data_IF_981160141115
#
_entry.id   IF_981160141115
#
_cell.length_a   1.000
_cell.length_b   1.000
_cell.length_c   1.000
_cell.angle_alpha   90.00
_cell.angle_beta   90.00
_cell.angle_gamma   90.00
#
_symmetry.space_group_name_H-M   'P 1'
#
loop_
_entity.id
_entity.type
_entity.pdbx_description
1 polymer ?
#
# COMPACT_ATOMS: atom_id res chain seq x y z
N UNK A 1 -0.74 -9.26 30.74
CA UNK A 1 -0.83 -9.90 29.74
C UNK A 1 -0.33 -9.05 28.35
N UNK A 2 0.96 -9.57 26.99
CA UNK A 2 1.40 -8.27 26.52
C UNK A 2 0.33 -8.17 25.51
N UNK A 3 0.14 -6.79 24.60
CA UNK A 3 -0.26 -6.27 23.92
C UNK A 3 -1.08 -7.31 23.00
N UNK A 4 -0.33 -8.07 22.38
CA UNK A 4 -0.73 -8.68 21.06
C UNK A 4 -1.62 -10.46 21.80
N UNK A 5 -1.48 -10.09 23.12
CA UNK A 5 -2.80 -11.55 23.69
C UNK A 5 -3.61 -10.92 24.08
N UNK A 6 -4.01 -9.76 24.12
CA UNK A 6 -5.21 -8.91 24.74
C UNK A 6 -5.78 -8.32 23.04
N UNK A 7 -5.50 -8.36 21.96
CA UNK A 7 -5.71 -7.69 20.94
C UNK A 7 -6.39 -9.20 20.25
N UNK A 8 -5.65 -10.40 20.42
CA UNK A 8 -5.86 -11.81 19.84
C UNK A 8 -7.11 -12.28 20.43
N UNK A 9 -7.42 -11.68 21.97
CA UNK A 9 -8.59 -11.90 22.59
C UNK A 9 -10.00 -11.16 22.34
N UNK A 10 -9.27 -9.98 21.98
CA UNK A 10 -10.18 -9.15 21.28
C UNK A 10 -11.20 -9.41 20.02
N UNK A 11 -10.32 -9.83 19.27
CA UNK A 11 -10.52 -10.12 17.64
C UNK A 11 -11.46 -11.81 18.02
N UNK A 12 -11.28 -12.32 18.50
CA UNK A 12 -12.18 -13.72 19.10
C UNK A 12 -13.11 -13.37 20.08
N UNK A 13 -13.63 -12.60 20.78
CA UNK A 13 -14.46 -12.23 21.46
C UNK A 13 -15.06 -11.07 20.34
N UNK A 14 -14.89 -10.48 19.47
CA UNK A 14 -15.79 -9.35 18.67
C UNK A 14 -17.09 -9.88 18.40
N UNK A 15 -18.22 -9.37 18.43
CA UNK A 15 -19.30 -8.94 17.84
C UNK A 15 -19.52 -9.42 16.18
N UNK A 16 -20.92 -9.58 16.19
CA UNK A 16 -21.10 -9.76 14.33
C UNK A 16 -20.67 -8.05 14.02
N UNK A 17 -20.55 -8.18 12.78
CA UNK A 17 -20.45 -6.78 12.08
C UNK A 17 -21.91 -5.88 11.94
N UNK A 18 -22.53 -5.14 12.42
CA UNK A 18 -24.21 -4.75 11.56
C UNK A 18 -23.42 -3.26 11.13
N UNK A 19 -23.76 -3.94 9.28
CA UNK A 19 -23.37 -3.30 8.25
C UNK A 19 -23.79 -1.63 8.30
N UNK A 20 -25.18 -1.27 8.38
CA UNK A 20 -26.16 -0.21 8.50
C UNK A 20 -25.14 1.23 9.17
N UNK A 21 -24.58 0.08 10.47
CA UNK A 21 -24.06 1.29 11.70
C UNK A 21 -22.75 1.46 10.97
N UNK A 22 -21.96 0.37 10.62
CA UNK A 22 -20.98 0.33 9.73
C UNK A 22 -20.63 1.75 8.54
N UNK A 23 -21.49 1.47 7.47
CA UNK A 23 -21.33 2.08 6.10
C UNK A 23 -21.84 3.65 6.56
N UNK A 24 -22.90 4.22 7.79
CA UNK A 24 -23.11 5.35 8.10
C UNK A 24 -22.35 5.61 9.08
N UNK A 25 -21.36 4.96 9.51
CA UNK A 25 -20.34 5.67 10.19
C UNK A 25 -18.49 5.85 8.98
N UNK A 26 -18.73 5.09 8.17
CA UNK A 26 -17.16 5.26 7.26
C UNK A 26 -17.87 6.65 6.71
N UNK A 27 -19.06 6.88 6.29
CA UNK A 27 -19.41 8.15 5.30
C UNK A 27 -18.76 9.17 6.18
N UNK A 28 -19.71 9.40 7.69
CA UNK A 28 -19.32 10.50 8.51
C UNK A 28 -17.86 10.48 8.60
N UNK A 29 -17.04 9.53 8.96
CA UNK A 29 -15.44 9.41 9.07
C UNK A 29 -14.99 10.27 7.77
N UNK A 30 -15.17 9.58 6.67
CA UNK A 30 -15.19 10.33 5.54
C UNK A 30 -15.44 11.83 5.08
N UNK A 31 -16.21 12.11 5.04
CA UNK A 31 -16.56 13.89 5.38
C UNK A 31 -15.41 14.34 6.39
N UNK A 32 -15.45 14.13 7.77
CA UNK A 32 -14.05 14.31 8.25
C UNK A 32 -12.34 14.84 7.71
N UNK A 33 -12.41 13.66 7.26
CA UNK A 33 -11.24 13.04 6.90
C UNK A 33 -10.75 13.45 5.45
N UNK A 34 -11.96 14.01 4.39
CA UNK A 34 -12.08 13.81 2.78
C UNK A 34 -10.22 14.79 2.61
N UNK A 35 -10.42 16.27 3.30
CA UNK A 35 -8.80 16.64 2.90
C UNK A 35 -7.67 15.94 2.82
N UNK A 36 -8.16 15.58 4.16
CA UNK A 36 -6.44 14.24 4.30
C UNK A 36 -6.39 12.96 3.43
N UNK A 37 -7.33 12.88 2.87
CA UNK A 37 -7.39 11.49 2.05
C UNK A 37 -7.12 12.01 0.47
N UNK A 38 -7.42 13.53 0.22
CA UNK A 38 -7.34 14.20 -1.22
C UNK A 38 -5.77 14.56 -0.49
N UNK A 39 -5.00 14.76 -0.06
CA UNK A 39 -3.18 14.84 0.46
C UNK A 39 -3.34 13.63 0.11
N UNK A 40 -3.40 12.84 0.74
CA UNK A 40 -2.76 11.50 0.31
C UNK A 40 -2.31 11.07 -0.82
N UNK A 41 -3.65 11.04 -1.63
CA UNK A 41 -3.37 11.22 -2.72
C UNK A 41 -2.72 11.76 -3.80
N UNK A 42 -2.61 13.24 -3.73
CA UNK A 42 -1.43 14.17 -3.87
C UNK A 42 -0.16 13.70 -3.73
N UNK A 43 0.25 13.51 -2.58
CA UNK A 43 1.63 13.28 -2.31
C UNK A 43 1.50 11.73 -2.68
N UNK A 44 0.95 11.05 -3.21
CA UNK A 44 1.17 9.84 -3.61
C UNK A 44 1.52 9.53 -4.89
N UNK A 45 0.93 10.64 -5.53
CA UNK A 45 0.97 11.43 -7.18
C UNK A 45 2.52 11.77 -7.24
N UNK A 46 2.68 12.95 -6.60
CA UNK A 46 3.70 13.68 -6.66
C UNK A 46 5.14 13.13 -6.25
N UNK A 47 5.42 12.16 -5.32
CA UNK A 47 6.53 11.08 -4.88
C UNK A 47 6.57 9.73 -5.74
N UNK A 48 5.47 9.40 -6.74
CA UNK A 48 5.27 8.16 -7.91
C UNK A 48 6.01 9.22 -9.53
N UNK A 49 5.98 10.63 -8.94
CA UNK A 49 5.89 11.12 -10.71
C UNK A 49 7.13 10.85 -11.37
N UNK A 50 8.14 11.21 -10.39
CA UNK A 50 9.31 10.82 -10.88
C UNK A 50 10.07 9.62 -11.35
N UNK A 51 9.13 8.26 -11.16
CA UNK A 51 9.49 7.11 -11.49
C UNK A 51 8.72 6.93 -13.05
N UNK A 52 7.60 7.46 -12.79
CA UNK A 52 6.65 7.46 -13.99
C UNK A 52 7.34 7.96 -15.10
N UNK A 53 7.92 9.23 -14.92
CA UNK A 53 8.72 9.69 -15.84
C UNK A 53 9.86 9.28 -16.42
N UNK A 54 10.63 8.61 -15.37
CA UNK A 54 11.41 7.33 -16.07
C UNK A 54 11.51 6.66 -16.59
N UNK A 55 10.11 5.98 -16.48
CA UNK A 55 9.38 4.72 -16.88
C UNK A 55 9.19 4.95 -18.55
N UNK A 56 8.47 5.86 -18.81
CA UNK A 56 7.21 6.57 -19.54
C UNK A 56 8.25 7.41 -20.79
N UNK A 57 9.13 8.35 -20.23
CA UNK A 57 9.97 8.71 -21.69
C UNK A 57 10.59 8.21 -22.40
N UNK A 58 11.40 7.15 -22.10
CA UNK A 58 11.98 6.12 -23.25
C UNK A 58 11.01 5.62 -24.36
N UNK A 59 9.23 4.98 -23.23
CA UNK A 59 8.92 4.30 -24.22
C UNK A 59 7.82 5.41 -24.83
N UNK A 60 7.64 6.48 -24.17
CA UNK A 60 6.95 7.63 -26.10
C UNK A 60 8.09 8.08 -26.58
N UNK A 61 9.10 8.22 -26.40
CA UNK A 61 10.21 8.55 -27.21
C UNK A 61 10.36 7.50 -28.68
N UNK A 62 10.21 6.24 -28.07
CA UNK A 62 10.21 4.91 -29.01
C UNK A 62 9.28 5.01 -30.14
N UNK A 63 7.67 5.10 -29.20
CA UNK A 63 6.39 5.34 -30.19
C UNK A 63 6.63 6.29 -31.18
N UNK A 64 7.11 7.70 -30.67
CA UNK A 64 6.94 8.96 -31.53
C UNK A 64 7.88 8.50 -32.43
N UNK A 65 9.09 7.44 -32.53
CA UNK A 65 10.41 7.31 -33.64
C UNK A 65 9.45 6.56 -34.60
N UNK A 66 8.81 5.56 -34.01
CA UNK A 66 7.58 4.48 -35.05
C UNK A 66 6.69 5.53 -35.68
N UNK A 67 5.94 6.55 -34.92
CA UNK A 67 4.76 7.33 -35.57
C UNK A 67 5.40 7.94 -37.09
N UNK A 68 6.63 8.60 -36.74
CA UNK A 68 7.59 9.82 -37.86
C UNK A 68 8.08 8.33 -39.03
N UNK A 69 8.38 7.21 -38.61
CA UNK A 69 8.63 6.21 -40.19
C UNK A 69 7.52 5.21 -40.89
N UNK A 70 6.56 5.55 -40.25
CA UNK A 70 4.90 4.96 -41.23
C UNK A 70 4.74 3.72 -40.90
N UNK A 71 5.25 2.90 -40.56
CA UNK A 71 5.76 1.37 -40.51
C UNK A 71 6.05 1.19 -39.50
N UNK A 72 5.01 -0.11 -38.90
CA UNK A 72 4.57 -0.50 -37.36
C UNK A 72 5.84 -1.63 -37.93
N UNK A 73 7.16 -1.41 -37.04
CA UNK A 73 8.47 -2.32 -36.76
C UNK A 73 7.73 -3.24 -35.41
N UNK A 74 7.12 -4.63 -35.90
CA UNK A 74 7.27 -5.95 -34.87
C UNK A 74 8.41 -5.89 -33.70
N UNK A 75 9.24 -5.49 -33.98
CA UNK A 75 10.33 -6.49 -33.26
C UNK A 75 11.15 -5.23 -32.40
N UNK A 76 10.49 -3.93 -32.48
CA UNK A 76 11.21 -2.68 -31.53
C UNK A 76 11.15 -2.47 -30.34
N UNK A 77 9.83 -3.67 -29.66
CA UNK A 77 9.72 -3.81 -28.30
C UNK A 77 10.93 -4.25 -27.72
N UNK A 78 11.16 -5.50 -28.48
CA UNK A 78 12.33 -6.66 -28.13
C UNK A 78 13.62 -6.08 -28.26
N UNK A 79 14.08 -4.94 -28.94
CA UNK A 79 15.14 -4.43 -29.56
C UNK A 79 15.44 -3.09 -28.03
N UNK A 80 14.07 -2.67 -28.13
CA UNK A 80 14.35 -1.57 -26.74
C UNK A 80 14.56 -1.97 -25.38
N UNK A 81 14.10 -3.18 -25.13
CA UNK A 81 14.36 -4.31 -23.86
C UNK A 81 15.96 -4.82 -23.96
N UNK A 82 16.22 -5.18 -25.56
CA UNK A 82 17.38 -5.68 -25.14
C UNK A 82 18.56 -4.58 -24.88
N UNK A 83 18.43 -3.29 -25.93
CA UNK A 83 19.14 -2.10 -25.83
C UNK A 83 19.14 -1.59 -24.40
N UNK A 84 18.61 -1.88 -23.35
CA UNK A 84 18.16 -1.19 -21.24
C UNK A 84 19.51 -1.45 -21.04
N UNK A 85 19.94 -0.71 -20.81
CA UNK A 85 21.05 -1.27 -19.87
C UNK A 85 21.14 -1.44 -18.53
N UNK A 86 21.61 -2.52 -17.92
CA UNK A 86 21.33 -3.00 -16.58
C UNK A 86 21.25 -2.87 -15.49
N UNK A 87 22.23 -1.16 -15.30
CA UNK A 87 21.96 -0.33 -14.59
C UNK A 87 20.49 0.39 -14.36
N UNK A 88 19.89 0.93 -15.85
CA UNK A 88 18.47 1.15 -15.63
C UNK A 88 17.59 0.21 -15.30
N UNK A 89 18.08 -1.34 -15.69
CA UNK A 89 16.45 -2.00 -14.99
C UNK A 89 16.94 -1.99 -13.61
N UNK A 90 17.79 -2.04 -12.76
CA UNK A 90 18.43 -1.85 -11.37
C UNK A 90 17.26 -1.17 -10.51
N UNK A 91 18.06 0.35 -11.45
CA UNK A 91 17.49 1.60 -10.97
C UNK A 91 15.70 1.83 -10.73
N UNK A 92 15.17 1.09 -11.97
CA UNK A 92 13.91 0.90 -11.81
C UNK A 92 13.20 0.28 -11.03
N UNK A 93 13.90 -1.27 -10.56
CA UNK A 93 13.15 -1.80 -10.03
C UNK A 93 13.46 -1.60 -8.53
N UNK A 94 14.54 -1.09 -8.34
CA UNK A 94 14.72 -0.16 -6.90
C UNK A 94 14.05 0.58 -6.25
N UNK A 95 13.56 1.63 -7.17
CA UNK A 95 12.82 2.52 -7.75
C UNK A 95 11.64 2.61 -7.30
N UNK A 96 10.70 0.91 -7.41
CA UNK A 96 9.72 0.30 -7.54
C UNK A 96 9.54 -0.13 -6.11
N UNK A 97 10.75 -0.84 -5.22
CA UNK A 97 10.58 -0.78 -4.18
C UNK A 97 10.86 0.03 -3.02
N UNK A 98 11.21 0.97 -2.94
CA UNK A 98 11.76 2.68 -2.65
C UNK A 98 10.23 2.83 -2.66
N UNK A 99 9.39 3.41 -3.61
CA UNK A 99 8.12 3.73 -3.81
C UNK A 99 6.99 2.86 -2.83
N UNK A 100 6.70 2.05 -3.31
CA UNK A 100 5.93 0.87 -3.05
C UNK A 100 6.26 0.58 -1.07
N UNK A 101 7.26 0.99 -0.76
CA UNK A 101 7.51 1.23 0.85
C UNK A 101 6.85 2.74 1.14
N UNK A 102 7.71 3.73 0.20
CA UNK A 102 6.42 5.00 0.74
C UNK A 102 5.17 4.68 1.12
N UNK A 103 4.61 3.88 -0.20
CA UNK A 103 3.03 3.72 -0.24
C UNK A 103 2.48 3.44 0.65
N UNK A 104 3.46 2.28 1.24
CA UNK A 104 2.41 1.18 2.60
C UNK A 104 2.82 2.63 3.96
N UNK A 105 3.87 3.19 3.75
CA UNK A 105 3.96 3.88 4.76
C UNK A 105 3.23 5.46 4.86
N UNK A 106 2.74 5.27 3.78
CA UNK A 106 1.78 6.94 3.67
C UNK A 106 -0.21 6.10 4.37
N UNK A 107 -0.42 5.19 3.87
CA UNK A 107 -1.42 4.27 3.91
C UNK A 107 -1.59 4.63 5.53
N UNK A 108 -0.50 3.99 5.88
CA UNK A 108 -0.48 3.55 7.56
C UNK A 108 -0.36 5.04 8.05
N UNK A 109 0.13 5.85 8.13
CA UNK A 109 -0.07 7.60 8.48
C UNK A 109 -0.88 7.56 8.22
N UNK A 110 -1.86 7.97 6.71
CA UNK A 110 -3.49 7.83 6.86
C UNK A 110 -4.21 7.14 7.69
N UNK A 111 -4.18 5.97 7.37
CA UNK A 111 -5.06 5.96 9.12
C UNK A 111 -5.00 5.92 10.24
N UNK A 112 -3.62 6.21 10.92
CA UNK A 112 -2.96 6.89 11.78
C UNK A 112 -3.99 8.70 11.90
N UNK A 113 -4.29 9.00 11.00
CA UNK A 113 -4.61 10.90 11.12
C UNK A 113 -6.17 10.10 11.48
N UNK A 114 -6.67 9.90 10.53
CA UNK A 114 -8.29 9.14 10.63
C UNK A 114 -8.30 8.85 12.03
N UNK A 115 -7.50 8.03 13.06
CA UNK A 115 -7.62 7.80 13.98
C UNK A 115 -7.98 9.27 14.72
N UNK A 116 -7.08 10.19 14.68
CA UNK A 116 -6.51 11.72 15.28
C UNK A 116 -7.81 11.91 15.17
N UNK A 117 -8.47 12.30 14.20
CA UNK A 117 -9.83 12.66 13.59
C UNK A 117 -10.84 12.41 14.47
N UNK A 118 -11.07 11.37 14.33
CA UNK A 118 -12.03 10.43 14.93
C UNK A 118 -12.18 10.35 16.62
N UNK A 119 -10.45 10.86 17.10
CA UNK A 119 -11.10 11.71 18.19
C UNK A 119 -11.10 13.10 18.76
N UNK A 120 -10.93 13.65 17.74
CA UNK A 120 -10.95 14.61 18.07
C UNK A 120 -9.34 15.63 18.09
N UNK A 121 -8.38 15.02 17.31
CA UNK A 121 -6.96 15.43 17.55
C UNK A 121 -6.92 16.39 16.95
N UNK A 122 -6.02 17.60 16.90
CA UNK A 122 -5.50 18.31 15.57
C UNK A 122 -4.40 17.12 14.26
N UNK A 123 -4.68 17.46 13.18
CA UNK A 123 -3.72 17.24 12.75
C UNK A 123 -2.92 17.88 11.65
N UNK A 124 -1.92 17.85 11.31
CA UNK A 124 -0.42 18.49 10.35
C UNK A 124 -0.53 17.92 9.12
N UNK A 125 -0.38 18.22 8.36
CA UNK A 125 0.91 17.60 7.04
C UNK A 125 1.80 17.27 7.54
N UNK A 126 2.50 17.40 8.19
CA UNK A 126 3.53 16.51 8.92
C UNK A 126 3.17 15.26 9.28
N UNK A 127 2.25 14.65 9.52
CA UNK A 127 2.08 13.46 10.00
C UNK A 127 1.58 12.82 9.07
N UNK A 128 2.02 12.93 8.05
CA UNK A 128 1.60 11.65 6.65
C UNK A 128 3.36 11.16 6.89
N UNK A 129 4.22 12.12 7.25
CA UNK A 129 5.59 11.28 6.93
C UNK A 129 6.34 10.80 8.33
N UNK A 130 5.11 10.52 9.46
CA UNK A 130 5.18 9.78 10.45
C UNK A 130 6.30 8.48 10.63
N UNK A 131 5.83 7.69 9.57
CA UNK A 131 5.91 6.32 8.90
C UNK A 131 7.15 6.24 8.22
N UNK A 132 7.90 7.36 7.62
CA UNK A 132 8.68 7.17 6.87
C UNK A 132 10.47 7.83 7.93
N UNK A 133 9.87 7.90 9.34
CA UNK A 133 10.89 8.01 9.98
C UNK A 133 11.70 6.74 10.31
N UNK A 134 13.23 6.57 10.73
CA UNK A 134 13.96 5.53 10.74
C UNK A 134 13.59 4.17 11.58
N UNK A 135 12.79 5.16 12.85
CA UNK A 135 12.57 3.81 13.50
C UNK A 135 11.34 2.76 12.85
N UNK A 136 10.69 3.39 12.19
CA UNK A 136 9.22 2.61 11.29
C UNK A 136 9.36 2.14 10.09
N UNK A 137 10.23 2.66 9.39
CA UNK A 137 10.62 2.47 7.79
C UNK A 137 11.10 1.41 7.36
N UNK A 138 11.92 0.82 8.84
CA UNK A 138 11.90 -1.21 8.31
C UNK A 138 10.92 -1.73 8.32
N UNK A 139 10.41 -1.49 9.20
CA UNK A 139 8.89 -1.95 9.29
C UNK A 139 8.00 -2.38 7.97
N UNK A 140 8.06 -0.95 7.37
CA UNK A 140 7.22 -0.26 6.35
C UNK A 140 7.54 -1.42 5.36
N UNK A 141 8.75 -1.06 5.14
CA UNK A 141 9.78 -2.08 3.76
C UNK A 141 9.18 -3.29 4.01
N UNK A 142 9.15 -4.07 5.49
CA UNK A 142 9.11 -5.28 5.65
C UNK A 142 7.62 -5.91 5.18
N UNK A 143 6.51 -4.75 5.76
CA UNK A 143 5.22 -4.99 5.68
C UNK A 143 4.83 -5.22 4.03
N UNK A 144 5.42 -3.91 3.40
CA UNK A 144 5.42 -4.23 1.83
C UNK A 144 6.18 -5.86 0.85
N UNK A 145 7.60 -6.15 1.94
CA UNK A 145 7.81 -7.42 1.05
C UNK A 145 7.02 -8.57 1.24
N UNK A 146 5.83 -9.04 2.55
CA UNK A 146 5.38 -9.56 3.25
C UNK A 146 4.26 -9.73 2.13
N UNK A 147 3.31 -8.25 1.58
CA UNK A 147 2.28 -8.07 0.89
C UNK A 147 3.13 -8.75 -0.53
N UNK A 148 3.87 -8.50 -0.90
CA UNK A 148 4.22 -8.69 -1.93
C UNK A 148 4.51 -10.27 -2.23
N UNK A 149 5.25 -10.99 -1.30
CA UNK A 149 5.55 -12.19 -1.12
C UNK A 149 3.96 -13.13 -0.88
N UNK A 150 2.90 -12.48 -0.72
CA UNK A 150 1.08 -13.27 -0.41
C UNK A 150 0.99 -13.23 -1.62
N UNK A 151 0.88 -11.87 -2.07
CA UNK A 151 0.48 -11.36 -3.51
C UNK A 151 1.00 -12.56 -5.03
N UNK A 152 1.88 -12.37 -5.05
CA UNK A 152 2.75 -13.01 -6.04
C UNK A 152 2.02 -14.26 -6.21
N UNK A 153 2.36 -15.44 -5.37
CA UNK A 153 1.82 -16.80 -5.36
C UNK A 153 0.24 -16.95 -5.26
N UNK A 154 -0.61 -16.05 -4.77
CA UNK A 154 -2.27 -16.15 -5.20
C UNK A 154 -2.54 -15.79 -6.78
N UNK A 155 -1.53 -14.99 -7.36
CA UNK A 155 -1.99 -14.61 -8.43
C UNK A 155 -1.42 -15.79 -9.46
N UNK A 156 -0.24 -16.33 -9.25
CA UNK A 156 -0.03 -17.67 -9.97
C UNK A 156 -0.95 -18.67 -9.68
N UNK A 157 -1.46 -18.65 -8.80
CA UNK A 157 -2.45 -19.92 -8.11
C UNK A 157 -3.91 -19.71 -8.72
N UNK A 158 -3.71 -18.73 -10.36
CA UNK A 158 -5.30 -18.42 -10.78
C UNK A 158 -5.97 -17.55 -10.08
N UNK A 159 -5.52 -16.42 -9.72
CA UNK A 159 -5.73 -15.35 -8.83
C UNK A 159 -6.76 -15.58 -7.90
N UNK A 160 -7.61 -16.78 -7.64
CA UNK A 160 -8.70 -17.61 -6.91
C UNK A 160 -8.08 -17.19 -5.08
N UNK A 161 -6.95 -17.74 -4.82
CA UNK A 161 -6.03 -17.68 -3.42
C UNK A 161 -6.53 -15.49 -3.02
N UNK A 162 -5.96 -14.81 -4.50
CA UNK A 162 -6.19 -13.06 -3.93
C UNK A 162 -6.94 -12.64 -3.46
N UNK A 163 -8.40 -13.35 -3.52
CA UNK A 163 -10.30 -12.85 -3.39
C UNK A 163 -9.95 -12.84 -1.70
N UNK A 164 -9.59 -14.41 -1.74
CA UNK A 164 -9.26 -14.66 0.13
C UNK A 164 -8.48 -13.76 1.22
N UNK A 165 -7.08 -13.48 0.24
CA UNK A 165 -5.90 -12.81 1.12
C UNK A 165 -6.05 -11.44 1.09
N UNK A 166 -6.56 -10.75 0.14
CA UNK A 166 -7.08 -9.22 0.08
C UNK A 166 -7.87 -8.52 1.08
N UNK A 167 -8.59 -9.52 1.97
CA UNK A 167 -9.61 -8.62 3.11
C UNK A 167 -8.14 -8.58 4.04
N UNK A 168 -7.42 -9.94 4.96
CA UNK A 168 -5.87 -9.56 5.46
C UNK A 168 -4.71 -8.63 5.17
N UNK A 169 -5.29 -8.66 4.36
CA UNK A 169 -3.95 -7.57 3.79
C UNK A 169 -4.27 -6.23 4.06
N UNK A 170 -5.69 -5.69 3.64
CA UNK A 170 -5.90 -4.45 3.87
C UNK A 170 -6.00 -4.12 5.33
N UNK A 171 -6.20 -5.06 6.05
CA UNK A 171 -5.76 -4.71 7.72
C UNK A 171 -4.18 -4.33 7.92
N UNK A 172 -3.23 -4.73 7.27
CA UNK A 172 -2.29 -5.00 8.10
C UNK A 172 -1.67 -3.05 7.73
N UNK A 173 -2.02 -1.98 6.77
CA UNK A 173 -1.55 -0.61 7.38
C UNK A 173 -2.49 -0.23 8.33
N UNK A 174 -3.61 -0.90 8.72
CA UNK A 174 -4.24 -0.14 10.01
C UNK A 174 -3.83 -0.89 11.47
N UNK A 175 -3.38 -2.10 11.05
CA UNK A 175 -3.14 -2.76 12.42
C UNK A 175 -1.56 -2.30 12.63
N UNK A 176 -0.59 -2.30 12.06
CA UNK A 176 0.36 -1.20 11.95
C UNK A 176 0.25 0.13 12.63
N UNK A 177 -0.52 1.27 11.95
CA UNK A 177 -0.54 2.38 12.00
C UNK A 177 -1.15 2.70 13.42
N UNK A 178 -2.10 1.67 13.99
CA UNK A 178 -2.65 1.68 15.63
C UNK A 178 -1.67 1.06 16.49
N UNK A 179 -0.57 0.27 16.12
CA UNK A 179 -0.21 -0.42 17.10
C UNK A 179 1.17 -0.77 16.20
N UNK A 180 2.10 0.45 16.34
CA UNK A 180 3.59 0.55 15.37
C UNK A 180 4.88 -0.47 16.41
N UNK A 181 4.79 -0.69 17.97
CA UNK A 181 5.26 -1.12 18.29
C UNK A 181 5.43 -2.86 17.94
N UNK A 182 4.42 -2.82 17.18
CA UNK A 182 4.67 -4.81 16.99
C UNK A 182 5.15 -5.30 16.20
N UNK A 183 5.42 -6.84 15.84
CA UNK A 183 6.17 -7.03 15.10
C UNK A 183 5.79 -7.32 13.49
N UNK A 184 6.50 -7.22 12.73
CA UNK A 184 5.39 -7.53 11.16
C UNK A 184 4.87 -8.83 11.37
N UNK A 185 5.63 -9.66 12.29
CA UNK A 185 4.81 -11.08 12.42
C UNK A 185 3.79 -10.72 13.26
N UNK A 186 3.39 -9.96 13.90
CA UNK A 186 2.19 -10.27 14.64
C UNK A 186 1.17 -9.10 13.88
N UNK A 187 1.62 -8.54 13.07
CA UNK A 187 0.67 -7.15 12.37
C UNK A 187 0.54 -8.43 11.56
N UNK A 188 1.18 -9.28 10.73
CA UNK A 188 0.25 -10.07 9.84
C UNK A 188 -0.56 -11.36 10.57
N UNK A 189 -0.08 -12.12 11.36
CA UNK A 189 -1.01 -12.83 12.26
C UNK A 189 -2.48 -12.46 12.64
N UNK A 190 -2.35 -10.82 13.20
CA UNK A 190 -3.62 -10.15 13.88
C UNK A 190 -4.46 -9.91 12.45
N UNK A 191 -3.77 -9.41 11.26
CA UNK A 191 -4.67 -8.99 10.73
C UNK A 191 -5.29 -10.10 9.66
N UNK A 192 -4.99 -11.06 9.72
CA UNK A 192 -4.98 -12.73 8.65
C UNK A 192 -6.30 -13.68 10.07
N UNK A 193 -5.87 -12.84 11.33
CA UNK A 193 -7.02 -13.58 12.18
C UNK A 193 -8.42 -12.28 12.00
N UNK A 194 -8.02 -10.92 12.36
CA UNK A 194 -8.87 -10.25 11.71
C UNK A 194 -9.74 -10.49 10.66
N UNK A 195 -9.17 -10.43 9.36
CA UNK A 195 -10.01 -10.71 8.20
C UNK A 195 -10.68 -12.09 7.84
N UNK A 196 -9.95 -13.13 8.61
CA UNK A 196 -10.72 -14.24 8.53
C UNK A 196 -11.89 -14.36 9.10
N UNK A 197 -12.06 -13.95 10.24
CA UNK A 197 -13.11 -14.01 11.23
C UNK A 197 -14.11 -12.68 10.82
N UNK A 198 -13.88 -12.10 10.00
CA UNK A 198 -14.90 -10.94 9.40
C UNK A 198 -15.81 -11.48 8.12
N UNK A 199 -14.56 -12.11 7.45
CA UNK A 199 -15.33 -12.23 6.30
C UNK A 199 -15.62 -13.62 5.73
N UNK A 200 -15.12 -14.61 6.59
CA UNK A 200 -16.11 -16.29 6.94
C UNK A 200 -17.03 -16.23 7.29
#
# INVERSE_FOLDING_TARGET
MNTTSSLHERIRNAKALDFGTIFSASIELFKKTWIQGFLLQLFTFLIMLPLIIVLYIPLFAMIFAQAENGYSDTDMFSEFYAGMSIIYILFVIVGVFVLGAVSVALNAAFFRIMKMLDHGEAVTTGDFWYFLKGKYLSKTFMLMLVSILIAIPSVLLCYIPLLYVMVPMSFFAIIFAFNPELSVGDIVKLSFNLGTKKWL
#
